data_IF_033411315788
#
_entry.id   IF_033411315788
#
_cell.length_a   1.000
_cell.length_b   1.000
_cell.length_c   1.000
_cell.angle_alpha   90.00
_cell.angle_beta   90.00
_cell.angle_gamma   90.00
#
_symmetry.space_group_name_H-M   'P 1'
#
loop_
_entity.id
_entity.type
_entity.pdbx_description
1 polymer ?
#
# COMPACT_ATOMS: atom_id res chain seq x y z
N UNK A 1 6.49 -11.45 25.99
CA UNK A 1 5.74 -10.16 25.75
C UNK A 1 4.36 -10.95 25.22
N UNK A 2 3.09 -9.64 26.11
CA UNK A 2 1.75 -10.49 25.96
C UNK A 2 1.00 -9.68 24.85
N UNK A 3 1.00 -8.36 24.40
CA UNK A 3 1.04 -7.33 23.57
C UNK A 3 2.60 -6.78 22.53
N UNK A 4 2.25 -6.82 21.20
CA UNK A 4 2.84 -5.94 20.36
C UNK A 4 2.15 -4.32 20.72
N UNK A 5 3.61 -3.51 20.70
CA UNK A 5 3.09 -1.83 21.41
C UNK A 5 3.83 -1.27 19.99
N UNK A 6 2.73 -0.62 19.32
CA UNK A 6 2.60 -0.01 18.15
C UNK A 6 1.99 1.19 17.58
N UNK A 7 3.40 1.75 16.88
CA UNK A 7 2.64 3.25 16.63
C UNK A 7 2.28 3.52 15.39
N UNK A 8 1.74 4.54 14.92
CA UNK A 8 0.85 4.77 13.77
C UNK A 8 1.43 6.25 13.44
N UNK A 9 2.51 6.14 12.30
CA UNK A 9 3.03 7.06 11.59
C UNK A 9 2.26 7.52 10.72
N UNK A 10 2.13 8.83 10.47
CA UNK A 10 0.83 9.25 9.27
C UNK A 10 -0.52 9.01 9.93
N UNK A 11 -1.09 10.23 10.39
CA UNK A 11 -2.89 10.39 10.90
C UNK A 11 -3.66 10.58 10.01
N UNK A 12 -3.62 10.39 8.47
CA UNK A 12 -3.92 10.75 7.65
C UNK A 12 -5.33 10.39 7.18
N UNK A 13 -6.00 10.32 5.79
CA UNK A 13 -7.06 9.60 5.25
C UNK A 13 -7.04 7.90 5.14
N UNK A 14 -5.71 7.47 5.23
CA UNK A 14 -5.63 5.87 5.19
C UNK A 14 -5.48 5.33 6.47
N UNK A 15 -4.71 5.65 7.50
CA UNK A 15 -5.04 5.46 8.54
C UNK A 15 -6.60 5.02 9.28
N UNK A 16 -7.41 5.77 8.90
CA UNK A 16 -8.98 5.53 9.19
C UNK A 16 -9.33 3.97 8.78
N UNK A 17 -8.69 3.39 7.62
CA UNK A 17 -8.76 1.97 7.11
C UNK A 17 -8.07 1.34 7.61
N UNK A 18 -6.41 1.17 8.13
CA UNK A 18 -5.84 0.67 8.56
C UNK A 18 -5.76 0.44 10.84
N UNK A 19 -5.92 1.24 11.02
CA UNK A 19 -5.87 1.12 12.19
C UNK A 19 -6.89 0.76 13.06
N UNK A 20 -7.99 0.07 12.57
CA UNK A 20 -9.33 -0.43 13.56
C UNK A 20 -8.61 -2.27 13.42
N UNK A 21 -8.04 -2.15 12.03
CA UNK A 21 -7.31 -3.54 12.56
C UNK A 21 -6.43 -4.09 13.63
N UNK A 22 -5.88 -3.13 14.10
CA UNK A 22 -4.81 -2.74 15.17
C UNK A 22 -5.41 -2.80 16.63
N UNK A 23 -6.56 -1.27 16.15
CA UNK A 23 -7.55 -1.31 17.83
C UNK A 23 -7.79 -2.61 17.97
N UNK A 24 -8.28 -3.50 17.30
CA UNK A 24 -9.79 -4.86 17.19
C UNK A 24 -8.93 -6.41 17.58
N UNK A 25 -7.19 -6.07 17.13
CA UNK A 25 -6.20 -7.03 17.78
C UNK A 25 -5.86 -7.42 19.43
N UNK A 26 -6.37 -8.76 19.85
CA UNK A 26 -6.03 -8.60 21.14
C UNK A 26 -4.24 -8.70 21.46
N UNK A 27 -3.26 -9.48 20.24
CA UNK A 27 -2.05 -9.27 20.58
C UNK A 27 -1.36 -7.54 20.14
N UNK A 28 -2.24 -6.61 20.30
CA UNK A 28 -1.71 -5.35 19.71
C UNK A 28 -1.84 -4.42 20.48
N UNK A 29 -1.26 -3.05 20.73
CA UNK A 29 -1.77 -1.95 21.29
C UNK A 29 -1.09 -0.92 20.74
N UNK A 30 -1.85 0.27 20.56
CA UNK A 30 -1.53 1.03 19.73
C UNK A 30 -1.44 2.08 21.06
N UNK A 31 0.10 2.54 21.31
CA UNK A 31 0.56 3.19 22.42
C UNK A 31 0.92 4.72 21.83
N UNK A 32 1.21 4.65 20.38
CA UNK A 32 1.61 5.82 19.96
C UNK A 32 1.03 6.38 18.80
N UNK A 33 0.50 8.07 18.39
CA UNK A 33 0.74 8.17 17.33
C UNK A 33 1.59 9.35 17.05
N UNK A 34 2.21 9.24 15.37
CA UNK A 34 3.04 10.37 14.99
C UNK A 34 2.75 11.10 14.21
N UNK A 35 1.92 12.43 13.52
CA UNK A 35 1.98 12.90 12.77
C UNK A 35 2.93 14.69 12.51
N UNK A 36 3.07 15.34 11.66
CA UNK A 36 3.63 16.33 11.61
C UNK A 36 2.23 17.77 12.00
N UNK A 37 1.40 17.06 11.74
CA UNK A 37 -0.31 17.82 11.90
C UNK A 37 -0.76 17.33 13.65
N UNK A 38 -0.13 17.86 14.33
CA UNK A 38 -0.89 17.32 15.60
C UNK A 38 -2.17 16.58 16.08
N UNK A 39 -2.96 18.25 15.41
CA UNK A 39 -4.14 18.37 15.70
C UNK A 39 -4.99 16.32 14.91
N UNK A 40 -4.58 16.48 13.72
CA UNK A 40 -4.64 14.97 12.83
C UNK A 40 -4.83 14.32 14.33
N UNK A 41 -3.45 13.95 14.68
CA UNK A 41 -3.28 12.72 15.73
C UNK A 41 -3.85 12.84 16.88
N UNK A 42 -4.87 13.79 17.16
CA UNK A 42 -5.35 14.54 18.70
C UNK A 42 -6.93 13.98 17.78
N UNK A 43 -6.89 14.49 16.63
CA UNK A 43 -8.53 13.97 16.16
C UNK A 43 -8.53 12.40 15.94
N UNK A 44 -8.04 11.60 15.54
CA UNK A 44 -7.97 10.04 15.57
C UNK A 44 -7.77 9.15 16.95
N UNK A 45 -6.79 9.93 18.00
CA UNK A 45 -7.08 9.21 19.40
C UNK A 45 -8.31 9.54 19.76
N UNK A 46 -9.24 10.70 19.29
CA UNK A 46 -10.59 10.87 20.40
C UNK A 46 -11.53 10.05 19.06
N UNK A 47 -11.15 9.59 17.77
CA UNK A 47 -12.12 8.60 17.55
C UNK A 47 -12.21 7.49 17.73
N UNK A 48 -10.81 7.07 17.60
CA UNK A 48 -10.71 5.26 18.29
C UNK A 48 -10.34 5.28 19.44
N UNK A 49 -11.02 6.39 20.58
CA UNK A 49 -11.95 6.18 21.72
C UNK A 49 -10.23 5.55 22.40
N UNK A 50 -8.79 5.91 22.56
CA UNK A 50 -7.43 6.09 22.59
C UNK A 50 -7.17 6.94 23.43
N UNK A 51 -6.15 6.82 24.50
CA UNK A 51 -4.98 7.86 24.76
C UNK A 51 -3.46 7.42 24.80
N UNK A 52 -3.01 7.43 23.18
CA UNK A 52 -1.90 7.30 22.73
C UNK A 52 -0.95 8.61 23.31
N UNK A 53 0.78 8.00 23.60
CA UNK A 53 1.25 9.36 22.94
C UNK A 53 1.73 9.40 22.08
N UNK A 54 1.35 10.86 22.13
CA UNK A 54 1.36 12.11 20.18
C UNK A 54 2.53 12.59 20.24
N UNK A 55 3.83 12.13 19.37
CA UNK A 55 5.07 12.86 18.68
C UNK A 55 4.48 13.57 17.96
N UNK A 56 5.27 14.71 17.12
CA UNK A 56 5.25 15.60 15.68
C UNK A 56 6.16 15.31 15.38
N UNK A 57 7.95 14.57 16.32
CA UNK A 57 9.07 14.60 15.47
C UNK A 57 8.66 12.75 15.25
N UNK A 58 9.57 12.12 13.96
CA UNK A 58 9.68 10.82 13.91
C UNK A 58 10.68 10.54 14.85
N UNK A 59 11.90 11.31 14.75
CA UNK A 59 13.05 10.87 15.22
C UNK A 59 13.03 10.38 17.21
N UNK A 60 12.15 11.44 17.86
CA UNK A 60 11.46 11.31 18.89
C UNK A 60 10.73 10.25 19.31
N UNK A 61 9.81 9.51 18.49
CA UNK A 61 9.00 8.28 18.36
C UNK A 61 10.33 7.22 18.40
N UNK A 62 11.02 7.40 17.42
CA UNK A 62 11.71 6.05 17.16
C UNK A 62 12.81 5.67 18.84
N UNK A 63 13.01 7.14 19.41
CA UNK A 63 13.65 7.12 20.69
C UNK A 63 12.90 6.50 21.55
N UNK A 64 11.61 6.05 21.38
CA UNK A 64 10.63 5.41 22.72
C UNK A 64 10.99 4.08 22.92
N UNK A 65 10.99 3.69 23.98
CA UNK A 65 12.07 2.44 24.09
C UNK A 65 10.63 1.57 24.53
N UNK A 66 9.22 2.36 24.52
CA UNK A 66 8.01 2.08 24.80
C UNK A 66 7.66 1.17 23.58
N UNK A 67 8.06 1.61 21.93
CA UNK A 67 7.36 1.66 21.14
C UNK A 67 8.38 0.43 20.59
N UNK A 68 7.43 -0.67 19.93
CA UNK A 68 7.83 -2.28 19.84
C UNK A 68 8.26 -2.03 17.58
N UNK A 69 6.80 -1.59 17.31
CA UNK A 69 6.99 -1.59 16.14
C UNK A 69 6.36 -0.31 15.41
N UNK A 70 6.01 0.50 14.35
CA UNK A 70 5.99 1.18 13.49
C UNK A 70 5.12 1.05 12.57
N UNK A 71 3.82 1.60 12.29
CA UNK A 71 3.03 1.48 10.93
C UNK A 71 2.72 2.65 10.22
N UNK A 72 3.41 2.27 9.32
CA UNK A 72 4.32 3.91 8.00
C UNK A 72 2.79 3.87 7.11
N UNK A 73 2.18 5.07 7.21
CA UNK A 73 0.77 5.77 6.68
C UNK A 73 0.87 7.10 6.25
N UNK A 74 2.25 7.44 5.85
CA UNK A 74 2.75 8.48 5.15
C UNK A 74 2.43 8.68 3.87
N UNK A 75 2.97 9.73 3.13
CA UNK A 75 3.15 9.90 1.48
C UNK A 75 4.04 9.15 1.21
N UNK A 76 3.80 8.47 0.54
CA UNK A 76 5.03 7.36 -0.24
C UNK A 76 6.67 7.89 -0.56
N UNK A 77 6.93 9.02 -0.83
CA UNK A 77 8.26 9.52 -1.40
C UNK A 77 8.66 9.58 0.45
N UNK A 78 8.26 9.39 1.63
CA UNK A 78 8.93 9.31 3.03
C UNK A 78 9.22 8.18 3.43
N UNK A 79 8.33 7.31 2.89
CA UNK A 79 8.69 5.80 3.36
C UNK A 79 10.06 5.32 3.15
N UNK A 80 10.86 5.20 2.64
CA UNK A 80 12.35 4.98 2.25
C UNK A 80 13.02 5.20 3.54
N UNK A 81 13.43 6.35 3.68
CA UNK A 81 13.93 6.77 4.98
C UNK A 81 13.17 6.64 6.37
N UNK A 82 12.02 6.77 6.42
CA UNK A 82 11.27 6.20 7.84
C UNK A 82 11.43 4.60 7.91
N UNK A 83 10.92 3.67 7.14
CA UNK A 83 12.33 2.27 6.50
C UNK A 83 12.70 2.23 7.73
N UNK A 84 14.03 2.63 7.01
CA UNK A 84 15.43 2.49 7.05
C UNK A 84 15.53 3.09 8.63
N UNK A 85 14.99 3.96 8.56
CA UNK A 85 15.08 4.60 9.80
C UNK A 85 15.01 3.92 11.25
N UNK A 86 13.11 3.34 11.14
CA UNK A 86 13.39 2.41 12.36
C UNK A 86 13.38 1.39 12.27
N UNK A 87 14.26 0.73 11.00
CA UNK A 87 14.93 -0.81 11.26
C UNK A 87 16.48 -0.23 12.19
N UNK A 88 16.93 0.90 11.51
CA UNK A 88 18.09 0.93 12.54
C UNK A 88 17.84 1.63 14.09
N UNK A 89 16.93 2.13 14.06
CA UNK A 89 16.20 1.87 15.83
C UNK A 89 15.84 0.87 16.09
N UNK A 90 15.93 -0.48 15.96
CA UNK A 90 15.28 -1.46 16.28
C UNK A 90 13.89 -1.66 16.68
N UNK A 91 13.14 -1.62 15.47
CA UNK A 91 11.57 -1.38 15.28
C UNK A 91 11.45 -2.21 14.41
N UNK A 92 10.28 -3.14 14.68
CA UNK A 92 9.43 -3.97 13.65
C UNK A 92 8.76 -3.09 12.79
N UNK A 93 8.74 -2.62 11.76
CA UNK A 93 8.17 -2.05 10.76
C UNK A 93 7.00 -2.79 9.63
N UNK A 94 5.73 -1.91 9.04
CA UNK A 94 5.11 -1.96 8.72
C UNK A 94 4.70 -0.99 7.66
N UNK A 95 4.41 -0.98 6.68
CA UNK A 95 4.69 -0.02 5.61
C UNK A 95 3.57 -0.28 4.47
N UNK A 96 2.77 0.71 4.71
CA UNK A 96 1.33 1.07 3.07
C UNK A 96 2.85 1.01 1.80
N UNK A 97 1.58 0.39 1.02
CA UNK A 97 2.59 0.37 -0.36
C UNK A 97 2.19 1.81 -0.79
N UNK A 98 2.95 1.64 -2.30
CA UNK A 98 3.90 1.37 -2.55
C UNK A 98 5.30 1.77 -1.50
N UNK A 99 6.10 0.71 -1.09
CA UNK A 99 7.57 1.16 -0.84
C UNK A 99 7.96 2.41 -0.84
N UNK A 100 8.28 2.81 -1.90
CA UNK A 100 9.54 3.28 -2.65
C UNK A 100 9.14 4.08 -3.58
N UNK A 101 9.64 5.42 -3.89
CA UNK A 101 8.75 6.17 -5.59
C UNK A 101 10.37 6.24 -6.34
N UNK A 102 11.45 4.95 -5.92
CA UNK A 102 12.06 4.89 -7.42
C UNK A 102 12.75 3.26 -6.75
N UNK A 103 13.44 2.75 -7.80
CA UNK A 103 14.37 1.71 -7.89
C UNK A 103 15.36 1.40 -7.10
N UNK A 104 15.86 2.54 -6.99
CA UNK A 104 17.19 3.01 -6.06
C UNK A 104 16.74 3.02 -4.68
N UNK A 105 15.29 3.97 -4.59
CA UNK A 105 15.16 3.44 -3.02
C UNK A 105 14.56 2.42 -2.67
N UNK A 106 13.95 1.82 -3.25
CA UNK A 106 14.07 0.00 -3.07
C UNK A 106 14.81 -0.65 -2.73
N UNK A 107 15.77 -0.18 -3.87
CA UNK A 107 17.63 -1.19 -2.90
C UNK A 107 17.72 -0.95 -1.67
N UNK A 108 17.94 0.62 -1.86
CA UNK A 108 18.06 0.95 0.04
C UNK A 108 17.58 0.23 1.24
N UNK A 109 15.94 0.09 0.66
CA UNK A 109 15.13 -0.29 1.52
C UNK A 109 15.35 -1.70 1.79
N UNK A 110 16.13 -2.53 0.27
CA UNK A 110 16.30 -4.19 0.55
C UNK A 110 17.37 -3.95 1.49
N UNK A 111 18.54 -3.54 1.35
CA UNK A 111 19.95 -3.22 2.11
C UNK A 111 19.56 -2.99 3.47
N UNK A 112 18.64 -2.24 3.76
CA UNK A 112 17.97 -2.23 5.55
C UNK A 112 17.62 -3.10 6.13
N UNK A 113 16.84 -3.97 5.31
CA UNK A 113 16.01 -5.24 5.63
C UNK A 113 16.82 -6.32 6.03
N UNK A 114 17.61 -6.52 5.00
CA UNK A 114 18.52 -7.37 5.27
C UNK A 114 19.71 -7.29 5.97
N UNK A 115 20.02 -6.15 6.69
CA UNK A 115 20.53 -5.64 7.58
C UNK A 115 19.81 -5.80 9.28
N UNK A 116 18.67 -5.79 9.35
CA UNK A 116 17.66 -5.52 10.66
C UNK A 116 17.58 -6.87 11.03
N UNK A 117 17.66 -6.54 12.72
CA UNK A 117 17.38 -7.51 13.20
C UNK A 117 15.82 -8.02 13.85
N UNK A 118 15.02 -7.09 12.95
CA UNK A 118 13.61 -6.56 13.16
C UNK A 118 13.04 -7.00 11.81
N UNK A 119 11.61 -7.07 12.01
CA UNK A 119 10.87 -7.68 11.25
C UNK A 119 10.46 -6.49 9.67
N UNK A 120 10.47 -6.49 8.99
CA UNK A 120 9.61 -5.71 7.76
C UNK A 120 8.38 -6.00 7.03
N UNK A 121 7.66 -5.85 7.24
CA UNK A 121 5.81 -5.77 6.27
C UNK A 121 5.85 -5.20 5.23
N UNK A 122 5.16 -5.76 3.97
CA UNK A 122 4.34 -4.38 3.13
C UNK A 122 3.29 -4.63 3.58
N UNK A 123 2.44 -3.27 3.55
CA UNK A 123 1.15 -3.16 4.15
C UNK A 123 0.09 -3.42 2.29
N UNK A 124 0.14 -5.32 1.87
CA UNK A 124 -0.35 -4.86 0.71
C UNK A 124 -1.98 -5.75 0.41
N UNK A 125 -2.67 -5.24 1.08
CA UNK A 125 -3.92 -5.41 1.19
C UNK A 125 -4.68 -6.56 0.29
N UNK A 126 -4.24 -6.42 -0.95
CA UNK A 126 -4.98 -7.17 -1.98
C UNK A 126 -4.73 -8.80 -1.75
N UNK A 127 -4.00 -8.92 -1.07
CA UNK A 127 -3.25 -10.53 -0.92
C UNK A 127 -3.96 -11.14 0.25
N UNK A 128 -4.88 -10.47 1.03
CA UNK A 128 -5.80 -10.85 2.14
C UNK A 128 -7.16 -10.74 1.66
N UNK A 129 -7.78 -10.38 0.58
CA UNK A 129 -9.16 -9.93 -0.03
C UNK A 129 -9.58 -11.84 -0.61
N UNK A 130 -11.03 -12.04 0.45
CA UNK A 130 -11.09 -13.46 0.49
C UNK A 130 -11.39 -14.09 -0.99
N UNK A 131 -11.55 -13.28 -2.57
CA UNK A 131 -11.77 -13.96 -3.66
C UNK A 131 -10.35 -14.19 -4.37
N UNK A 132 -9.01 -13.15 -4.19
CA UNK A 132 -8.07 -13.45 -4.47
C UNK A 132 -7.43 -15.14 -3.86
N UNK A 133 -7.24 -14.55 -2.40
CA UNK A 133 -6.96 -16.17 -1.66
C UNK A 133 -7.32 -16.80 -2.41
N UNK A 134 -8.56 -17.42 -2.33
CA UNK A 134 -9.55 -18.37 -2.94
C UNK A 134 -9.03 -18.27 -4.18
N UNK A 135 -8.79 -17.60 -4.95
CA UNK A 135 -7.97 -18.11 -6.40
C UNK A 135 -7.01 -18.94 -6.28
N UNK A 136 -6.01 -18.63 -5.64
CA UNK A 136 -4.49 -18.96 -4.83
C UNK A 136 -4.77 -20.19 -4.30
N UNK A 137 -5.81 -20.59 -3.86
CA UNK A 137 -5.76 -22.08 -3.33
C UNK A 137 -6.29 -22.79 -4.30
N UNK A 138 -7.22 -22.32 -5.27
CA UNK A 138 -7.63 -23.38 -6.21
C UNK A 138 -6.61 -23.63 -7.53
N UNK A 139 -5.90 -22.45 -7.60
CA UNK A 139 -4.47 -22.70 -8.33
C UNK A 139 -3.36 -23.68 -7.29
N UNK A 140 -3.40 -23.54 -6.34
CA UNK A 140 -2.67 -24.53 -5.62
C UNK A 140 -2.94 -25.90 -5.61
N UNK A 141 -4.38 -26.10 -5.44
CA UNK A 141 -5.06 -27.34 -5.94
C UNK A 141 -4.76 -27.86 -7.33
N UNK A 142 -4.36 -27.29 -8.16
CA UNK A 142 -4.46 -27.50 -9.71
C UNK A 142 -5.88 -27.80 -10.40
N UNK A 143 -6.73 -26.78 -9.75
CA UNK A 143 -7.96 -26.72 -9.84
C UNK A 143 -8.07 -26.27 -11.59
N UNK A 144 -7.10 -25.96 -12.41
CA UNK A 144 -7.42 -25.32 -13.76
C UNK A 144 -5.94 -25.96 -14.38
N UNK A 145 -5.18 -26.96 -13.58
CA UNK A 145 -3.62 -27.15 -14.17
C UNK A 145 -2.91 -26.04 -14.30
N UNK A 146 -1.91 -26.19 -15.10
CA UNK A 146 -0.92 -25.07 -15.13
C UNK A 146 -1.37 -23.69 -15.95
N UNK A 147 -1.18 -22.87 -15.10
CA UNK A 147 -1.71 -21.19 -16.23
C UNK A 147 -0.93 -21.08 -17.12
N UNK A 148 -1.35 -20.48 -18.10
CA UNK A 148 -0.33 -20.28 -19.35
C UNK A 148 -0.71 -18.71 -19.46
N UNK A 149 -1.69 -18.10 -18.87
CA UNK A 149 -1.42 -16.62 -18.94
C UNK A 149 -2.62 -16.10 -17.65
N UNK A 150 -2.40 -15.05 -16.96
CA UNK A 150 -2.78 -14.40 -16.32
C UNK A 150 -3.67 -13.06 -16.47
N UNK A 151 -4.22 -12.40 -16.94
CA UNK A 151 -5.13 -11.01 -17.23
C UNK A 151 -5.70 -10.55 -15.83
N UNK A 152 -5.29 -9.22 -15.79
CA UNK A 152 -5.92 -8.21 -14.49
C UNK A 152 -6.48 -6.84 -15.43
N UNK A 153 -7.36 -6.84 -15.73
CA UNK A 153 -7.95 -5.70 -16.48
C UNK A 153 -8.50 -4.79 -15.35
N UNK A 154 -8.25 -3.09 -15.53
CA UNK A 154 -8.98 -2.52 -14.47
C UNK A 154 -9.75 -1.24 -15.25
N UNK A 155 -10.42 -0.87 -15.26
CA UNK A 155 -11.82 -0.01 -15.95
C UNK A 155 -12.15 1.01 -14.88
N UNK A 156 -11.04 2.40 -14.81
CA UNK A 156 -11.41 3.36 -13.84
C UNK A 156 -12.55 4.34 -14.53
N UNK A 157 -13.47 4.30 -13.40
CA UNK A 157 -14.39 5.72 -13.50
C UNK A 157 -14.43 6.62 -13.23
N UNK A 158 -14.57 7.45 -13.17
CA UNK A 158 -14.99 9.08 -12.63
C UNK A 158 -15.95 9.48 -11.41
N UNK A 159 -17.10 8.43 -11.72
CA UNK A 159 -18.21 8.68 -10.53
C UNK A 159 -17.84 6.87 -9.78
N UNK A 160 -17.99 7.18 -8.47
CA UNK A 160 -17.66 6.42 -7.38
C UNK A 160 -18.85 6.42 -6.31
N UNK A 161 -20.32 5.99 -6.45
CA UNK A 161 -21.09 5.89 -6.16
C UNK A 161 -21.23 5.23 -4.49
N UNK A 162 -21.32 5.64 -3.68
CA UNK A 162 -22.14 5.47 -2.39
C UNK A 162 -20.84 4.53 -1.32
N UNK A 163 -19.19 5.29 -1.82
CA UNK A 163 -18.27 5.17 -1.18
C UNK A 163 -18.06 5.54 0.23
N UNK A 164 -17.69 5.15 1.13
CA UNK A 164 -17.92 5.09 2.48
C UNK A 164 -16.81 6.35 2.82
N UNK A 165 -15.81 6.15 2.37
CA UNK A 165 -14.69 7.46 2.92
C UNK A 165 -14.43 7.77 1.65
N UNK A 166 -13.81 8.80 1.45
CA UNK A 166 -13.50 10.08 0.17
C UNK A 166 -12.16 10.63 0.38
N UNK A 167 -11.45 10.74 -0.78
CA UNK A 167 -9.89 11.31 -0.20
C UNK A 167 -9.78 12.80 0.16
N UNK A 168 -9.07 12.88 1.58
CA UNK A 168 -8.62 14.03 1.82
C UNK A 168 -7.99 15.16 0.67
N UNK A 169 -8.93 16.39 0.20
CA UNK A 169 -7.41 17.46 -0.66
C UNK A 169 -6.38 17.23 -0.47
N UNK A 170 -5.90 17.01 1.12
CA UNK A 170 -4.38 17.22 1.44
C UNK A 170 -3.60 16.02 0.57
N UNK A 171 -4.27 14.96 0.44
CA UNK A 171 -3.87 14.01 0.13
C UNK A 171 -3.49 14.05 -1.31
N UNK A 172 -3.99 14.70 -2.19
CA UNK A 172 -3.78 14.67 -3.67
C UNK A 172 -2.85 16.06 -4.02
N UNK A 173 -2.34 16.98 -2.86
CA UNK A 173 -1.22 17.38 -3.33
C UNK A 173 -0.06 16.77 -3.22
N UNK A 174 0.63 16.01 -2.68
CA UNK A 174 1.95 15.27 -3.38
C UNK A 174 2.15 14.16 -3.97
N UNK A 175 0.64 13.44 -4.19
CA UNK A 175 0.38 12.53 -5.08
C UNK A 175 0.51 13.35 -6.74
N UNK A 176 -0.04 14.55 -6.63
CA UNK A 176 0.01 15.84 -8.11
C UNK A 176 1.30 16.31 -7.91
N UNK A 177 2.54 15.99 -7.31
CA UNK A 177 3.69 16.95 -7.83
C UNK A 177 4.32 15.18 -7.88
N UNK A 178 5.07 15.56 -9.56
CA UNK A 178 6.16 14.50 -10.07
C UNK A 178 6.86 13.95 -9.12
N UNK A 179 7.57 15.11 -8.97
CA UNK A 179 9.30 15.00 -7.97
C UNK A 179 8.85 14.10 -6.48
N UNK A 180 7.76 13.68 -6.14
CA UNK A 180 7.02 12.85 -4.73
C UNK A 180 6.23 11.95 -5.25
N UNK A 181 5.91 12.02 -6.28
CA UNK A 181 4.94 10.58 -7.35
C UNK A 181 5.45 10.75 -8.21
N UNK A 182 6.29 9.99 -8.83
CA UNK A 182 6.53 9.46 -9.97
C UNK A 182 5.71 8.82 -10.86
N UNK A 183 4.70 8.50 -10.48
CA UNK A 183 3.05 7.59 -11.26
C UNK A 183 2.09 7.94 -10.69
N UNK A 184 0.87 7.55 -12.24
CA UNK A 184 -0.06 7.50 -11.79
C UNK A 184 -0.72 6.49 -11.64
N UNK A 185 -1.60 5.66 -12.00
CA UNK A 185 -2.67 4.41 -11.40
C UNK A 185 -1.56 3.17 -11.62
N UNK A 186 -0.69 3.11 -12.46
CA UNK A 186 -0.19 2.01 -12.83
C UNK A 186 0.95 1.60 -11.66
N UNK A 187 1.35 3.22 -10.79
CA UNK A 187 2.26 2.66 -9.85
C UNK A 187 1.64 2.92 -8.26
N UNK A 188 0.22 3.88 -8.47
CA UNK A 188 -0.48 3.38 -7.12
C UNK A 188 -1.19 2.24 -7.04
N UNK A 189 -1.88 2.05 -7.86
CA UNK A 189 -2.92 1.03 -8.03
C UNK A 189 -2.33 -0.19 -8.33
N UNK A 190 -1.33 -0.14 -9.28
CA UNK A 190 -1.11 -1.52 -10.36
C UNK A 190 0.26 -2.38 -9.50
N UNK A 191 0.41 -2.10 -8.11
CA UNK A 191 1.54 -2.95 -7.34
C UNK A 191 0.18 -3.70 -6.80
N UNK A 192 -0.64 -3.49 -6.61
CA UNK A 192 -1.81 -4.20 -6.15
C UNK A 192 -1.72 -6.13 -6.73
N UNK A 193 -1.72 -5.40 -8.40
CA UNK A 193 -2.51 -6.33 -9.45
C UNK A 193 -0.71 -6.87 -9.68
N UNK A 194 -0.22 -6.73 -10.17
CA UNK A 194 1.17 -7.08 -10.05
C UNK A 194 1.80 -7.76 -8.68
N UNK A 195 1.25 -7.43 -7.92
CA UNK A 195 1.57 -8.24 -6.48
C UNK A 195 0.31 -9.63 -6.69
N UNK A 196 -1.13 -9.69 -6.96
CA UNK A 196 -1.86 -10.47 -7.56
C UNK A 196 -1.26 -11.48 -8.24
N UNK A 197 -0.78 -10.60 -9.48
CA UNK A 197 -0.22 -11.73 -10.32
C UNK A 197 1.14 -12.37 -9.51
N UNK A 198 1.65 -12.12 -9.29
CA UNK A 198 3.39 -12.44 -8.48
C UNK A 198 2.79 -13.89 -7.10
N UNK A 199 1.55 -13.46 -6.75
CA UNK A 199 1.36 -14.26 -5.59
C UNK A 199 0.49 -15.71 -6.29
N UNK A 200 -0.05 -15.48 -7.48
CA UNK A 200 -1.29 -16.58 -8.44
C UNK A 200 0.40 -17.16 -8.71
N UNK A 201 1.32 -16.71 -9.13
CA UNK A 201 2.17 -17.07 -10.07
C UNK A 201 3.31 -17.49 -9.64
N UNK A 202 3.98 -16.57 -9.20
CA UNK A 202 5.78 -16.60 -8.91
C UNK A 202 5.69 -15.40 -9.20
N UNK A 203 7.40 -15.01 -9.51
CA UNK A 203 8.15 -13.36 -9.73
C UNK A 203 8.23 -13.41 -11.01
N UNK A 204 8.04 -12.30 -11.06
CA UNK A 204 8.02 -11.85 -12.25
C UNK A 204 9.64 -11.37 -13.19
N UNK A 205 9.74 -11.57 -14.27
CA UNK A 205 11.11 -11.97 -14.92
C UNK A 205 11.50 -10.29 -15.96
N UNK A 206 10.93 -10.38 -16.86
CA UNK A 206 10.72 -9.38 -17.68
C UNK A 206 9.54 -8.75 -18.44
N UNK A 207 9.51 -6.98 -18.48
CA UNK A 207 8.19 -6.94 -18.58
C UNK A 207 8.63 -5.62 -19.85
N UNK A 208 7.23 -5.39 -20.58
CA UNK A 208 7.18 -4.34 -21.24
C UNK A 208 5.99 -3.67 -21.02
N UNK A 209 5.81 -2.33 -21.46
CA UNK A 209 4.86 -1.42 -21.26
C UNK A 209 4.20 -0.48 -22.17
N UNK A 210 3.30 -0.21 -22.47
CA UNK A 210 2.94 0.81 -23.70
C UNK A 210 1.73 2.04 -22.77
N UNK A 211 1.92 3.13 -22.86
CA UNK A 211 1.21 4.15 -21.75
C UNK A 211 0.75 5.21 -22.54
N UNK A 212 -0.46 4.91 -22.55
CA UNK A 212 -1.24 6.16 -23.85
C UNK A 212 -1.13 7.40 -23.06
N UNK A 213 -1.36 8.60 -23.65
CA UNK A 213 -1.46 9.97 -23.84
C UNK A 213 -3.45 9.80 -22.87
N UNK A 214 -3.28 10.27 -21.81
CA UNK A 214 -4.42 11.06 -20.68
C UNK A 214 -3.93 12.32 -20.26
N UNK A 215 -5.64 12.89 -20.44
CA UNK A 215 -4.81 14.50 -20.03
C UNK A 215 -4.73 14.70 -18.58
N UNK A 216 -4.72 13.63 -17.56
CA UNK A 216 -4.36 13.82 -16.54
C UNK A 216 -3.36 12.81 -15.91
N UNK A 217 -2.33 12.90 -15.67
CA UNK A 217 -1.12 12.11 -15.38
C UNK A 217 -1.35 11.03 -14.26
N UNK A 218 -2.12 11.18 -13.32
CA UNK A 218 -2.67 10.15 -12.41
C UNK A 218 -3.71 9.13 -13.11
N UNK A 219 -4.20 9.21 -14.30
CA UNK A 219 -4.76 8.27 -14.81
C UNK A 219 -4.00 7.00 -15.25
N UNK A 220 -3.03 7.82 -16.34
CA UNK A 220 -1.95 6.28 -16.98
C UNK A 220 -3.13 5.50 -17.74
N UNK A 221 -3.87 6.28 -18.26
CA UNK A 221 -4.98 5.75 -19.25
C UNK A 221 -4.97 5.75 -20.66
N UNK A 222 -5.35 5.06 -21.70
CA UNK A 222 -5.24 4.07 -21.54
C UNK A 222 -3.72 3.04 -21.59
N UNK A 223 -3.54 1.75 -21.00
CA UNK A 223 -1.92 1.83 -20.89
C UNK A 223 -1.89 -0.23 -20.96
N UNK A 224 -1.25 -0.93 -21.04
CA UNK A 224 -1.44 -2.10 -20.54
C UNK A 224 0.00 -2.25 -20.68
N UNK A 225 0.37 -3.06 -19.87
CA UNK A 225 1.89 -4.43 -19.42
C UNK A 225 2.33 -5.74 -19.28
N UNK A 226 2.96 -6.19 -20.00
CA UNK A 226 3.11 -7.66 -20.57
C UNK A 226 4.05 -7.72 -20.13
N UNK A 227 4.35 -9.18 -19.44
CA UNK A 227 5.21 -9.60 -18.65
C UNK A 227 5.52 -11.29 -18.50
N UNK A 228 6.65 -11.86 -18.96
CA UNK A 228 7.01 -13.28 -18.73
C UNK A 228 7.22 -13.43 -17.14
N UNK A 229 6.83 -14.38 -16.42
CA UNK A 229 6.81 -15.03 -14.84
C UNK A 229 8.35 -15.71 -15.10
N UNK A 230 9.37 -15.69 -14.16
CA UNK A 230 10.43 -16.49 -14.27
C UNK A 230 10.15 -18.01 -13.93
N UNK A 231 10.91 -18.99 -14.85
CA UNK A 231 11.19 -20.37 -14.40
C UNK A 231 9.34 -20.95 -14.99
N UNK A 232 8.77 -20.33 -15.94
CA UNK A 232 7.46 -20.32 -15.92
C UNK A 232 7.00 -20.29 -17.43
N UNK A 233 6.61 -21.20 -18.13
CA UNK A 233 5.71 -20.84 -19.31
C UNK A 233 4.05 -20.32 -18.98
N UNK A 234 4.11 -19.11 -18.55
CA UNK A 234 3.09 -18.57 -18.18
C UNK A 234 3.18 -16.90 -18.72
N UNK A 235 2.06 -16.23 -19.04
CA UNK A 235 2.50 -14.94 -19.27
C UNK A 235 1.25 -13.56 -18.54
N UNK A 236 2.22 -12.91 -17.98
CA UNK A 236 1.10 -11.83 -17.62
C UNK A 236 0.42 -10.77 -18.49
N UNK A 237 -0.44 -10.26 -17.90
CA UNK A 237 -1.07 -8.85 -19.08
C UNK A 237 -1.63 -8.45 -17.59
N UNK A 238 -1.36 -6.66 -17.42
CA UNK A 238 -2.04 -5.98 -17.09
C UNK A 238 -2.27 -4.67 -16.99
N UNK A 239 -3.98 -4.63 -17.81
CA UNK A 239 -4.36 -3.20 -18.51
C UNK A 239 -5.01 -2.35 -17.80
N UNK A 240 -5.12 -1.06 -18.23
CA UNK A 240 -5.80 0.17 -17.40
C UNK A 240 -6.68 0.32 -18.80
N UNK A 241 -8.00 0.71 -18.66
CA UNK A 241 -8.91 1.73 -19.07
C UNK A 241 -10.00 2.95 -18.74
N UNK A 242 -9.88 4.02 -19.18
CA UNK A 242 -10.41 5.00 -18.40
C UNK A 242 -12.20 5.17 -19.04
N UNK A 243 -13.02 5.19 -18.23
CA UNK A 243 -14.50 5.56 -18.80
C UNK A 243 -15.35 6.08 -17.71
N UNK A 244 -15.00 7.75 -18.53
CA UNK A 244 -15.61 8.77 -17.57
C UNK A 244 -17.14 8.46 -17.54
N UNK A 245 -17.69 8.16 -18.35
CA UNK A 245 -19.16 8.05 -18.45
C UNK A 245 -19.84 6.77 -17.38
N UNK A 246 -19.07 6.44 -17.27
CA UNK A 246 -19.29 4.93 -16.28
C UNK A 246 -19.53 4.92 -15.01
N UNK A 247 -20.46 4.89 -14.15
CA UNK A 247 -21.03 4.84 -12.71
C UNK A 247 -20.67 3.63 -11.98
N UNK A 248 -19.82 3.24 -10.77
CA UNK A 248 -19.48 2.21 -10.25
C UNK A 248 -20.19 2.67 -8.59
N UNK A 249 -21.08 1.57 -9.04
CA UNK A 249 -21.64 1.60 -7.15
C UNK A 249 -20.61 0.50 -6.04
N UNK A 250 -20.22 1.36 -5.56
CA UNK A 250 -19.96 0.48 -4.40
C UNK A 250 -19.71 1.33 -3.16
N UNK A 251 -19.68 0.74 -1.62
CA UNK A 251 -19.17 0.60 -1.20
C UNK A 251 -18.16 0.85 0.01
N UNK A 252 -16.96 0.26 -0.84
CA UNK A 252 -15.87 0.63 -0.56
C UNK A 252 -14.75 2.04 -0.75
N UNK A 253 -14.07 2.07 -0.50
CA UNK A 253 -12.85 2.92 -0.08
C UNK A 253 -12.46 3.77 -2.10
N UNK A 254 -13.15 4.63 -2.06
CA UNK A 254 -12.63 5.29 -3.69
C UNK A 254 -11.89 5.54 -4.46
N UNK A 255 -10.57 5.31 -3.80
CA UNK A 255 -9.14 4.96 -4.43
C UNK A 255 -8.97 3.56 -5.00
N UNK A 256 -9.65 2.56 -4.26
CA UNK A 256 -9.18 1.25 -4.64
C UNK A 256 -10.74 0.97 -5.43
N UNK A 257 -11.48 1.59 -5.95
CA UNK A 257 -12.40 1.22 -6.63
C UNK A 257 -12.40 1.37 -8.11
N UNK A 258 -12.64 0.70 -9.17
CA UNK A 258 -11.64 0.64 -10.61
C UNK A 258 -12.36 -0.21 -11.55
#
# INVERSE_FOLDING_TARGET
>A
MDRVRLAIVGCGNICQLNAPGYLAHPGCAVVALCDTKWARAELRARQWGITPRIYKDYAELLADPTVDAVELLTPTYLHADQIIAALAAGKHVSCQKPIAVSVAEADRIVEAVANARTMFRVTENFLYYPPIVKAKELLDAGAIGEPSLVRIHTTRAKDIVGATLTMDPDALVWRRDPGRNPGGALYDDGVHKYATAMYWIGEIGEISAIVGGGTDFLQETPSVAHFRFKDRNCLGIIDYTYAPEMSIRSRYYKADEF
#
